data_IF_781506843082
#
_entry.id   IF_781506843082
#
_cell.length_a   1.000
_cell.length_b   1.000
_cell.length_c   1.000
_cell.angle_alpha   90.00
_cell.angle_beta   90.00
_cell.angle_gamma   90.00
#
_symmetry.space_group_name_H-M   'P 1'
#
loop_
_entity.id
_entity.type
_entity.pdbx_description
1 polymer ?
#
# COMPACT_ATOMS: atom_id res chain seq x y z
N UNK A 1 16.33 27.17 45.44
CA UNK A 1 16.97 27.14 44.40
C UNK A 1 16.54 26.15 43.42
N UNK A 2 16.76 25.06 43.96
CA UNK A 2 16.68 23.58 43.69
C UNK A 2 15.51 23.59 43.35
N UNK A 3 14.18 23.67 43.95
CA UNK A 3 12.58 23.56 43.55
C UNK A 3 12.22 24.55 42.18
N UNK A 4 13.11 25.45 42.03
CA UNK A 4 12.62 26.55 41.12
C UNK A 4 13.41 26.51 39.46
N UNK A 5 14.66 25.63 39.82
CA UNK A 5 14.93 24.94 38.80
C UNK A 5 14.27 23.52 38.10
N UNK A 6 13.84 22.61 38.94
CA UNK A 6 13.16 21.16 39.00
C UNK A 6 11.88 21.84 37.81
N UNK A 7 11.04 23.22 38.53
CA UNK A 7 10.26 23.48 38.14
C UNK A 7 10.39 23.96 36.82
N UNK A 8 11.25 24.85 36.11
CA UNK A 8 11.67 25.44 35.39
C UNK A 8 11.74 24.14 34.21
N UNK A 9 12.65 23.38 34.39
CA UNK A 9 12.99 21.89 33.62
C UNK A 9 11.62 21.18 32.95
N UNK A 10 11.12 20.86 34.23
CA UNK A 10 9.41 20.25 33.74
C UNK A 10 8.53 21.08 32.99
N UNK A 11 7.95 22.06 33.23
CA UNK A 11 7.77 23.28 32.46
C UNK A 11 8.31 23.61 30.81
N UNK A 12 9.52 23.24 30.64
CA UNK A 12 10.22 23.48 29.50
C UNK A 12 10.07 21.79 28.91
N UNK A 13 9.57 20.79 29.22
CA UNK A 13 9.58 19.43 28.88
C UNK A 13 8.48 19.23 28.60
N UNK A 14 7.38 20.07 29.60
CA UNK A 14 5.62 20.05 28.91
C UNK A 14 5.90 20.65 27.59
N UNK A 15 6.46 21.94 27.81
CA UNK A 15 5.84 22.52 26.84
C UNK A 15 7.01 21.96 25.09
N UNK A 16 8.19 21.41 25.20
CA UNK A 16 8.48 20.47 24.15
C UNK A 16 7.53 19.51 23.61
N UNK A 17 7.40 18.75 24.55
CA UNK A 17 6.31 17.68 24.64
C UNK A 17 4.72 18.32 23.94
N UNK A 18 4.41 19.61 24.19
CA UNK A 18 3.18 19.64 23.56
C UNK A 18 3.86 20.07 22.38
N UNK A 19 4.68 21.12 21.90
CA UNK A 19 5.58 21.60 20.60
C UNK A 19 5.77 20.52 19.76
N UNK A 20 5.92 19.47 19.77
CA UNK A 20 5.86 18.07 19.57
C UNK A 20 4.94 17.46 19.09
N UNK A 21 3.81 17.18 19.62
CA UNK A 21 2.37 16.89 19.54
C UNK A 21 1.85 17.68 18.65
N UNK A 22 1.86 19.38 18.57
CA UNK A 22 1.12 20.57 18.20
C UNK A 22 1.57 20.00 16.89
N UNK A 23 2.99 20.39 16.32
CA UNK A 23 3.60 19.59 15.22
C UNK A 23 3.12 18.49 14.45
N UNK A 24 3.21 17.48 15.23
CA UNK A 24 3.22 16.10 14.83
C UNK A 24 0.86 15.98 14.21
N UNK A 25 0.32 17.16 15.18
CA UNK A 25 -0.90 16.76 14.37
C UNK A 25 -1.62 17.67 13.75
N UNK A 26 -0.67 19.15 13.83
CA UNK A 26 -0.91 20.61 13.26
C UNK A 26 0.26 20.81 11.71
N UNK A 27 0.98 20.02 11.85
CA UNK A 27 1.74 20.03 10.67
C UNK A 27 1.06 19.19 9.70
N UNK A 28 1.30 19.44 8.34
CA UNK A 28 0.13 19.02 7.28
C UNK A 28 1.20 17.87 7.35
N UNK A 29 0.83 16.59 7.42
CA UNK A 29 1.53 14.70 7.25
C UNK A 29 2.60 15.41 5.93
N UNK A 30 3.64 15.08 6.42
CA UNK A 30 4.86 14.73 5.59
C UNK A 30 4.19 14.58 3.87
N UNK A 31 4.43 15.19 2.90
CA UNK A 31 3.80 15.57 1.79
C UNK A 31 3.36 14.14 1.08
N UNK A 32 2.59 13.71 1.49
CA UNK A 32 1.64 12.16 0.68
C UNK A 32 1.16 12.83 -0.57
N UNK A 33 0.26 13.32 0.09
CA UNK A 33 -1.03 14.20 -0.67
C UNK A 33 -0.66 14.80 -2.04
N UNK A 34 0.24 15.64 -1.88
CA UNK A 34 1.02 16.75 -2.67
C UNK A 34 1.35 16.71 -4.27
N UNK A 35 2.31 14.72 -3.69
CA UNK A 35 2.95 14.86 -5.18
C UNK A 35 2.36 13.19 -5.17
N UNK A 36 1.43 12.53 -4.48
CA UNK A 36 0.53 12.10 -4.78
C UNK A 36 -0.50 11.96 -5.75
N UNK A 37 -0.76 13.36 -6.21
CA UNK A 37 -1.60 13.39 -7.28
C UNK A 37 -1.48 12.47 -8.69
N UNK A 38 -0.45 12.63 -8.95
CA UNK A 38 0.34 11.96 -10.33
C UNK A 38 0.29 9.90 -10.36
N UNK A 39 0.19 9.73 -8.95
CA UNK A 39 -0.46 8.04 -8.62
C UNK A 39 -1.59 7.92 -8.34
N UNK A 40 -1.84 8.68 -7.78
CA UNK A 40 -3.35 8.42 -7.02
C UNK A 40 -4.46 8.94 -7.82
N UNK A 41 -5.48 8.73 -7.79
CA UNK A 41 -7.01 9.61 -8.62
C UNK A 41 -7.94 8.97 -7.69
N UNK A 42 -9.25 9.92 -7.80
CA UNK A 42 -9.81 9.43 -6.94
C UNK A 42 -10.36 7.85 -7.66
N UNK A 43 -10.93 6.62 -6.93
CA UNK A 43 -11.72 5.67 -7.48
C UNK A 43 -12.94 6.40 -7.97
N UNK A 44 -13.37 5.09 -8.89
CA UNK A 44 -14.96 5.25 -9.61
C UNK A 44 -15.61 3.83 -8.82
N UNK A 45 -14.86 3.54 -8.01
CA UNK A 45 -15.64 2.00 -7.57
C UNK A 45 -16.41 2.79 -5.61
N UNK A 46 -17.64 2.93 -5.71
CA UNK A 46 -18.27 3.42 -4.32
C UNK A 46 -17.42 2.62 -3.12
N UNK A 47 -17.33 4.02 -2.32
CA UNK A 47 -16.83 3.38 -1.03
C UNK A 47 -15.21 3.70 -1.34
N UNK A 48 -14.28 3.35 -2.27
CA UNK A 48 -12.91 3.35 -2.36
C UNK A 48 -12.10 5.14 -2.49
N UNK A 49 -11.20 5.32 -1.57
CA UNK A 49 -10.98 6.80 -1.78
C UNK A 49 -10.41 7.13 -3.24
N UNK A 50 -9.39 6.30 -3.17
CA UNK A 50 -8.42 6.16 -4.57
C UNK A 50 -8.13 5.09 -4.83
N UNK A 51 -7.41 5.71 -6.18
CA UNK A 51 -6.92 3.71 -6.94
C UNK A 51 -5.46 4.62 -7.51
N UNK A 52 -4.46 3.56 -7.96
CA UNK A 52 -3.34 4.06 -8.57
C UNK A 52 -3.95 4.94 -10.07
N UNK A 53 -3.13 5.65 -10.48
CA UNK A 53 -3.44 6.24 -12.24
C UNK A 53 -2.29 5.22 -12.66
N UNK A 54 -3.39 4.20 -14.06
CA UNK A 54 -2.15 3.41 -14.78
C UNK A 54 -0.92 3.89 -15.59
N UNK A 55 0.35 3.80 -15.47
CA UNK A 55 1.25 4.33 -16.08
C UNK A 55 2.14 5.59 -14.99
N UNK A 56 1.04 5.68 -14.13
CA UNK A 56 1.59 7.09 -12.98
C UNK A 56 3.24 7.32 -12.94
N UNK A 57 3.43 8.11 -12.30
CA UNK A 57 5.11 8.41 -11.79
C UNK A 57 5.01 9.69 -11.48
N UNK A 58 5.78 8.94 -10.50
CA UNK A 58 6.21 10.25 -9.14
C UNK A 58 6.74 10.30 -7.86
N UNK A 59 6.28 10.78 -6.59
CA UNK A 59 7.63 10.12 -5.72
C UNK A 59 7.11 10.16 -4.56
N UNK A 60 6.63 9.33 -3.52
CA UNK A 60 6.17 8.62 -1.87
C UNK A 60 7.19 8.09 -1.65
N UNK A 61 7.11 9.27 -0.37
CA UNK A 61 8.12 9.47 0.66
C UNK A 61 9.79 9.66 0.25
N UNK A 62 9.46 10.46 -0.79
CA UNK A 62 11.61 11.03 -1.01
C UNK A 62 11.49 9.89 -2.26
N UNK A 63 11.16 8.49 -2.46
CA UNK A 63 10.68 7.26 -3.48
C UNK A 63 10.53 7.18 -5.08
N UNK A 64 11.16 7.15 -5.97
CA UNK A 64 10.60 7.28 -7.31
C UNK A 64 9.75 6.08 -7.37
N UNK A 65 8.26 6.31 -7.98
CA UNK A 65 7.45 5.19 -7.84
C UNK A 65 6.60 5.53 -8.99
N UNK A 66 6.69 4.68 -9.72
CA UNK A 66 6.27 4.18 -11.12
C UNK A 66 5.12 2.79 -10.95
N UNK A 67 3.62 3.28 -11.42
CA UNK A 67 2.78 1.87 -11.43
C UNK A 67 2.68 2.08 -12.97
N UNK A 68 2.69 0.72 -13.44
CA UNK A 68 2.90 -0.17 -14.36
C UNK A 68 1.14 0.13 -15.31
N UNK A 69 0.89 -0.35 -16.44
CA UNK A 69 -0.31 -0.33 -16.85
C UNK A 69 -1.46 -1.38 -16.86
N UNK A 70 -1.69 -1.99 -15.82
CA UNK A 70 -2.33 -2.77 -14.83
C UNK A 70 -2.68 -2.05 -13.59
N UNK A 71 -1.92 -0.95 -13.32
CA UNK A 71 -1.76 -0.44 -11.89
C UNK A 71 -1.27 -0.97 -10.74
N UNK A 72 -0.11 -2.09 -11.57
CA UNK A 72 0.51 -2.30 -9.91
C UNK A 72 1.84 -1.62 -9.62
N UNK A 73 2.64 -1.33 -8.67
CA UNK A 73 4.14 -1.31 -8.27
C UNK A 73 4.57 -2.08 -8.41
N UNK A 74 4.84 -2.89 -9.60
CA UNK A 74 5.49 -3.27 -10.27
C UNK A 74 6.50 -3.41 -12.05
N UNK A 75 7.18 -4.18 -11.89
CA UNK A 75 7.58 -4.41 -14.10
C UNK A 75 6.06 -4.42 -14.57
N UNK A 76 5.98 -4.40 -15.70
CA UNK A 76 5.19 -4.50 -16.97
C UNK A 76 5.09 -5.84 -16.89
N UNK A 77 3.98 -6.69 -16.86
CA UNK A 77 3.49 -8.28 -17.04
C UNK A 77 2.21 -8.31 -18.26
N UNK A 78 2.28 -9.11 -19.10
CA UNK A 78 1.47 -9.32 -19.46
C UNK A 78 -0.09 -9.92 -18.86
N UNK A 79 -1.51 -9.41 -19.18
CA UNK A 79 -2.39 -10.09 -18.43
C UNK A 79 -2.91 -11.10 -18.94
N UNK A 80 -2.54 -11.74 -19.56
CA UNK A 80 -2.60 -12.79 -20.09
C UNK A 80 -2.12 -14.20 -19.20
N UNK A 81 -2.39 -15.18 -18.79
CA UNK A 81 -1.32 -15.48 -18.14
C UNK A 81 -1.15 -17.09 -19.34
N UNK A 82 0.38 -17.26 -19.17
CA UNK A 82 1.00 -18.15 -20.38
C UNK A 82 0.50 -19.71 -19.22
N UNK A 83 0.33 -20.46 -20.12
CA UNK A 83 0.19 -22.29 -19.66
C UNK A 83 1.66 -22.32 -18.74
N UNK A 84 1.41 -23.10 -17.45
CA UNK A 84 2.60 -23.46 -16.66
C UNK A 84 2.99 -22.52 -15.98
N UNK A 85 2.62 -21.18 -15.76
CA UNK A 85 3.13 -19.83 -15.25
C UNK A 85 2.12 -20.07 -13.58
N UNK A 86 3.09 -20.48 -12.45
CA UNK A 86 2.13 -20.04 -11.40
C UNK A 86 2.29 -18.42 -11.06
N UNK A 87 1.31 -18.34 -10.55
CA UNK A 87 1.06 -16.68 -10.47
C UNK A 87 1.05 -16.26 -8.91
N UNK A 88 1.30 -15.36 -8.39
CA UNK A 88 1.09 -14.53 -7.20
C UNK A 88 0.52 -13.25 -6.87
N UNK A 89 -0.41 -12.84 -6.29
CA UNK A 89 -0.55 -11.52 -5.81
C UNK A 89 -0.45 -11.44 -4.39
N UNK A 90 0.70 -10.61 -4.00
CA UNK A 90 0.67 -10.10 -3.09
C UNK A 90 -0.24 -8.77 -2.37
N UNK A 91 -1.02 -8.90 -1.23
CA UNK A 91 -1.91 -7.67 -1.17
C UNK A 91 -1.63 -7.20 0.47
N UNK A 92 -1.59 -5.97 0.43
CA UNK A 92 -1.52 -5.64 2.13
C UNK A 92 -1.28 -3.60 1.86
N UNK A 93 -1.18 -3.10 2.34
CA UNK A 93 -1.05 -1.64 2.87
C UNK A 93 -0.05 -1.16 2.59
N UNK A 94 0.21 -0.24 3.03
CA UNK A 94 1.50 1.11 2.82
C UNK A 94 3.01 -0.27 2.46
N UNK A 95 3.10 -1.26 3.66
CA UNK A 95 4.48 -1.99 3.87
C UNK A 95 4.68 -3.14 2.38
N UNK A 96 3.12 -3.41 1.97
CA UNK A 96 3.47 -4.34 0.73
C UNK A 96 3.35 -3.40 -0.29
N UNK A 97 2.98 -2.20 -0.43
CA UNK A 97 3.02 -0.65 -1.10
C UNK A 97 4.85 -0.76 -1.64
N UNK A 98 5.33 -0.62 -0.42
CA UNK A 98 6.83 -0.38 -0.22
C UNK A 98 7.01 1.14 0.00
N UNK A 99 6.13 1.70 0.95
CA UNK A 99 6.31 3.36 0.91
C UNK A 99 7.79 3.83 1.59
N UNK A 100 8.42 4.66 0.69
CA UNK A 100 9.72 4.56 1.26
C UNK A 100 10.96 4.16 0.79
N UNK A 101 10.51 2.82 0.21
CA UNK A 101 11.63 1.96 -0.60
C UNK A 101 11.68 1.74 -1.70
N UNK A 102 12.80 1.77 -2.59
CA UNK A 102 13.28 1.29 -4.15
C UNK A 102 12.23 0.15 -4.34
N UNK A 103 11.70 0.28 -5.48
CA UNK A 103 10.67 -0.69 -6.23
C UNK A 103 11.66 -2.41 -5.91
N UNK A 104 12.99 -2.69 -6.13
CA UNK A 104 13.47 -3.68 -6.28
C UNK A 104 13.50 -4.35 -5.04
N UNK A 105 13.42 -3.45 -4.10
CA UNK A 105 13.47 -3.83 -2.16
C UNK A 105 12.62 -3.92 -1.41
N UNK A 106 11.40 -3.90 -3.02
CA UNK A 106 9.95 -3.87 -1.88
C UNK A 106 9.37 -5.46 -1.91
N UNK A 107 8.75 -5.97 -0.51
CA UNK A 107 8.20 -7.01 -0.33
C UNK A 107 7.85 -7.95 -1.64
N UNK A 108 6.73 -7.37 -2.24
CA UNK A 108 6.05 -7.83 -3.75
C UNK A 108 7.58 -8.34 -4.43
N UNK A 109 8.51 -7.12 -5.22
CA UNK A 109 9.83 -7.39 -6.01
C UNK A 109 10.91 -8.65 -5.77
N UNK A 110 11.26 -8.45 -3.88
CA UNK A 110 12.44 -9.68 -3.22
C UNK A 110 11.22 -11.07 -3.01
N UNK A 111 10.73 -10.52 -2.83
CA UNK A 111 8.99 -12.23 -3.41
C UNK A 111 9.51 -12.89 -4.53
N UNK A 112 9.35 -11.85 -5.54
CA UNK A 112 9.19 -12.21 -6.84
C UNK A 112 10.83 -13.22 -7.21
N UNK A 113 11.82 -12.41 -6.90
CA UNK A 113 13.23 -12.78 -7.11
C UNK A 113 13.47 -13.92 -5.87
N UNK A 114 12.95 -14.03 -4.94
CA UNK A 114 12.98 -15.52 -4.17
C UNK A 114 12.41 -16.73 -4.71
N UNK A 115 10.98 -16.17 -5.54
CA UNK A 115 10.06 -17.08 -6.42
C UNK A 115 10.74 -17.25 -7.71
N UNK A 116 11.29 -16.69 -8.19
CA UNK A 116 12.19 -16.70 -9.77
C UNK A 116 12.72 -17.97 -9.68
N UNK A 117 13.58 -17.90 -8.63
CA UNK A 117 14.76 -18.82 -8.43
C UNK A 117 13.96 -20.32 -8.23
N UNK A 118 12.65 -20.44 -8.29
CA UNK A 118 11.68 -21.53 -8.37
C UNK A 118 10.62 -21.64 -9.02
N UNK A 119 10.48 -20.36 -10.11
CA UNK A 119 9.75 -20.78 -11.33
C UNK A 119 8.65 -19.99 -11.32
N UNK A 120 8.23 -19.41 -10.10
CA UNK A 120 7.09 -18.29 -10.14
C UNK A 120 6.90 -17.06 -10.41
N UNK A 121 5.39 -16.24 -10.70
CA UNK A 121 5.72 -14.98 -11.31
C UNK A 121 4.36 -14.38 -11.08
N UNK A 122 3.78 -13.41 -10.65
CA UNK A 122 2.95 -12.53 -9.95
C UNK A 122 1.38 -12.44 -10.98
N UNK A 123 0.56 -12.08 -10.12
CA UNK A 123 -1.30 -11.99 -10.48
C UNK A 123 -1.94 -10.74 -9.92
N UNK A 124 -2.76 -9.82 -10.62
CA UNK A 124 -3.31 -8.83 -9.94
C UNK A 124 -4.69 -9.09 -9.52
N UNK A 125 -5.30 -8.37 -8.66
CA UNK A 125 -6.38 -9.43 -8.00
C UNK A 125 -7.66 -8.16 -8.20
N UNK A 126 -6.79 -7.04 -8.88
CA UNK A 126 -8.24 -5.73 -8.96
C UNK A 126 -9.69 -6.29 -10.14
N UNK A 127 -9.73 -7.12 -10.96
CA UNK A 127 -10.42 -7.30 -11.34
C UNK A 127 -11.94 -7.81 -10.76
N UNK A 128 -11.39 -8.75 -10.13
CA UNK A 128 -12.17 -9.50 -9.01
C UNK A 128 -12.62 -9.01 -8.18
N UNK A 129 -12.37 -7.49 -7.64
CA UNK A 129 -12.92 -6.38 -6.88
C UNK A 129 -13.93 -5.75 -7.22
N UNK A 130 -13.81 -5.57 -9.20
CA UNK A 130 -15.02 -4.88 -9.78
C UNK A 130 -16.63 -4.86 -9.27
N UNK A 131 -16.93 -3.92 -8.80
CA UNK A 131 -18.43 -3.81 -8.28
C UNK A 131 -18.90 -4.14 -7.23
N UNK A 132 -17.65 -4.76 -6.48
CA UNK A 132 -17.76 -4.17 -4.91
C UNK A 132 -18.31 -3.20 -3.96
N UNK A 133 -18.80 -2.79 -3.28
CA UNK A 133 -18.97 -1.68 -2.41
C UNK A 133 -17.60 -1.52 -1.66
N UNK A 134 -16.97 -0.70 -1.44
CA UNK A 134 -15.44 -0.78 -0.77
C UNK A 134 -16.06 -1.09 0.62
N UNK A 135 -16.61 -0.20 0.89
CA UNK A 135 -17.41 -0.55 2.60
C UNK A 135 -17.66 -2.17 3.09
N UNK A 136 -17.71 -2.59 1.85
CA UNK A 136 -18.05 -4.17 2.43
C UNK A 136 -16.85 -5.04 1.93
N UNK A 137 -15.58 -4.14 1.90
CA UNK A 137 -14.26 -4.83 1.76
C UNK A 137 -13.40 -4.56 2.55
N UNK A 138 -13.98 -3.46 3.69
CA UNK A 138 -13.13 -2.91 4.94
C UNK A 138 -13.54 -3.45 6.14
N UNK A 139 -13.02 -3.04 6.97
CA UNK A 139 -13.44 -3.68 8.48
C UNK A 139 -14.44 -2.30 9.02
N UNK A 140 -14.15 -1.04 8.76
CA UNK A 140 -14.68 -0.49 9.18
C UNK A 140 -14.38 0.72 8.10
N UNK A 141 -15.82 2.18 8.22
CA UNK A 141 -15.31 3.31 7.96
C UNK A 141 -14.27 4.14 8.04
N UNK A 142 -13.29 4.10 7.34
CA UNK A 142 -12.11 5.34 7.51
C UNK A 142 -10.68 4.30 8.08
N UNK A 143 -11.14 2.43 7.99
CA UNK A 143 -9.95 1.94 8.61
C UNK A 143 -10.35 0.88 7.23
N UNK A 144 -9.29 1.19 6.78
CA UNK A 144 -8.37 0.45 5.27
C UNK A 144 -7.94 -0.75 5.09
N UNK A 145 -8.02 -1.41 6.74
CA UNK A 145 -7.94 -3.13 6.53
C UNK A 145 -9.07 -3.80 5.72
N UNK A 146 -8.45 -4.92 5.10
CA UNK A 146 -9.37 -5.68 4.35
C UNK A 146 -10.04 -6.49 5.47
N UNK A 147 -11.17 -6.70 5.32
CA UNK A 147 -12.31 -7.50 6.03
C UNK A 147 -12.18 -9.14 5.82
N UNK A 148 -12.75 -9.55 6.50
CA UNK A 148 -13.17 -11.25 6.78
C UNK A 148 -13.50 -11.72 4.91
N UNK A 149 -14.44 -10.54 4.65
CA UNK A 149 -14.87 -10.57 2.75
C UNK A 149 -13.66 -10.52 1.74
N UNK A 150 -13.19 -9.51 2.02
CA UNK A 150 -12.10 -9.27 0.54
C UNK A 150 -10.87 -10.12 1.42
N UNK A 151 -10.77 -10.52 2.70
CA UNK A 151 -9.69 -12.10 2.76
C UNK A 151 -9.90 -13.19 2.13
N UNK A 152 -11.37 -13.23 2.24
CA UNK A 152 -11.74 -14.73 1.36
C UNK A 152 -11.79 -14.73 0.04
N UNK A 153 -12.15 -13.31 -0.79
CA UNK A 153 -12.00 -13.29 -1.89
C UNK A 153 -10.28 -13.15 -2.43
N UNK A 154 -9.86 -13.21 -1.73
CA UNK A 154 -8.05 -12.71 -2.09
C UNK A 154 -7.27 -14.79 -1.19
N UNK A 155 -8.12 -15.14 -0.63
CA UNK A 155 -7.63 -16.43 -0.45
C UNK A 155 -8.38 -17.47 -1.09
N UNK A 156 -9.60 -17.30 -2.02
CA UNK A 156 -9.64 -17.95 -2.90
C UNK A 156 -9.17 -17.48 -4.12
N UNK A 157 -8.93 -16.67 -4.66
CA UNK A 157 -7.96 -16.69 -5.73
C UNK A 157 -6.66 -17.20 -5.37
N UNK A 158 -5.81 -16.97 -4.73
CA UNK A 158 -4.56 -17.85 -4.23
C UNK A 158 -5.36 -19.00 -4.54
N UNK A 159 -5.93 -19.45 -4.26
CA UNK A 159 -6.03 -21.05 -3.97
C UNK A 159 -6.08 -21.46 -5.65
N UNK A 160 -7.18 -20.93 -6.13
CA UNK A 160 -7.44 -21.25 -7.56
C UNK A 160 -6.09 -20.93 -8.32
N UNK A 161 -5.20 -20.03 -8.25
CA UNK A 161 -4.06 -20.19 -8.72
C UNK A 161 -2.98 -20.99 -7.90
N UNK A 162 -2.97 -21.74 -6.70
CA UNK A 162 -1.81 -22.68 -7.01
C UNK A 162 -2.96 -24.07 -7.11
N UNK A 163 -3.79 -24.56 -6.80
CA UNK A 163 -4.36 -25.93 -7.21
C UNK A 163 -5.18 -25.93 -9.31
N UNK A 164 -5.17 -24.81 -9.90
CA UNK A 164 -5.35 -25.16 -11.15
C UNK A 164 -4.16 -26.07 -11.66
N UNK A 165 -4.16 -27.10 -12.15
CA UNK A 165 -3.43 -27.34 -13.68
C UNK A 165 -3.47 -26.62 -14.78
N UNK A 166 -2.13 -26.57 -14.66
CA UNK A 166 -1.38 -25.88 -16.11
C UNK A 166 -1.67 -26.68 -17.42
#
# INVERSE_FOLDING_TARGET
MANLLLALSAAGLVLALLSWAVSFFTSPGPPLLTENEKIYRPSEIPGLPHEHIPGGRGQIVGKDTEINSLGFRDPEFSPVKAPGTLRVVVLGNSVVFGQGVEEPDTLPAQLAAFLKEKGITAIAPKPELKGIPAGDLVVSPGDFHPNARSLGIFARLLAEAITRPG
#
